data_IF_917789475468
#
_entry.id   IF_917789475468
#
_cell.length_a   1.000
_cell.length_b   1.000
_cell.length_c   1.000
_cell.angle_alpha   90.00
_cell.angle_beta   90.00
_cell.angle_gamma   90.00
#
_symmetry.space_group_name_H-M   'P 1'
#
loop_
_entity.id
_entity.type
_entity.pdbx_description
1 polymer ?
#
# COMPACT_ATOMS: atom_id res chain seq x y z
N UNK A 1 -0.57 -7.51 3.62
CA UNK A 1 0.88 -7.00 2.34
C UNK A 1 -0.48 -7.73 1.34
N UNK A 2 -0.68 -8.92 1.38
CA UNK A 2 -1.42 -9.29 -0.12
C UNK A 2 -2.94 -9.10 -0.14
N UNK A 3 -3.27 -8.86 0.85
CA UNK A 3 -5.02 -8.14 0.62
C UNK A 3 -4.86 -6.44 0.45
N UNK A 4 -3.65 -6.31 0.27
CA UNK A 4 -3.44 -4.78 -0.44
C UNK A 4 -3.40 -4.77 -1.65
N UNK A 5 -2.48 -5.59 -2.17
CA UNK A 5 -2.30 -6.22 -3.51
C UNK A 5 -3.36 -6.58 -4.09
N UNK A 6 -4.21 -7.37 -3.45
CA UNK A 6 -5.43 -7.91 -4.29
C UNK A 6 -6.52 -6.15 -4.23
N UNK A 7 -6.62 -5.58 -3.46
CA UNK A 7 -7.27 -4.46 -3.37
C UNK A 7 -6.83 -3.38 -4.47
N UNK A 8 -5.56 -3.69 -4.58
CA UNK A 8 -5.01 -2.87 -5.51
C UNK A 8 -5.10 -3.72 -7.28
N UNK A 9 -5.31 -4.61 -7.37
CA UNK A 9 -5.45 -5.09 -8.45
C UNK A 9 -6.79 -5.15 -8.93
N UNK A 10 -7.63 -5.49 -7.98
CA UNK A 10 -9.41 -5.58 -8.23
C UNK A 10 -9.43 -3.80 -8.82
N UNK A 11 -8.73 -2.84 -8.24
CA UNK A 11 -8.88 -1.21 -8.61
C UNK A 11 -8.10 -1.54 -9.83
N UNK A 12 -7.08 -1.80 -10.34
CA UNK A 12 -6.76 -1.73 -11.66
C UNK A 12 -7.39 -2.10 -12.66
N UNK A 13 -8.17 -3.62 -12.18
CA UNK A 13 -9.05 -4.08 -13.38
C UNK A 13 -10.74 -3.39 -13.69
N UNK A 14 -10.91 -2.55 -12.01
CA UNK A 14 -12.12 -1.82 -12.51
C UNK A 14 -11.73 -0.51 -13.45
N UNK A 15 -10.89 0.13 -13.67
CA UNK A 15 -10.56 1.04 -14.56
C UNK A 15 -10.55 0.91 -15.69
N UNK A 16 -9.89 -0.53 -15.94
CA UNK A 16 -9.98 -0.83 -17.01
C UNK A 16 -10.93 -1.39 -17.62
N UNK A 17 -11.74 -2.35 -17.17
CA UNK A 17 -13.22 -2.58 -17.79
C UNK A 17 -13.49 -1.11 -18.21
N UNK A 18 -13.92 -1.14 -19.28
CA UNK A 18 -14.46 0.05 -20.29
C UNK A 18 -16.58 -0.33 -19.63
N UNK A 19 -16.70 0.54 -18.87
CA UNK A 19 -17.58 1.45 -17.78
C UNK A 19 -19.22 1.15 -18.29
N UNK A 20 -19.56 0.37 -19.19
CA UNK A 20 -20.63 0.04 -19.18
C UNK A 20 -21.88 -1.03 -18.56
N UNK A 21 -20.81 -1.84 -18.05
CA UNK A 21 -21.68 -2.82 -17.07
C UNK A 21 -20.69 -2.64 -15.69
N UNK A 22 -20.70 -1.99 -14.33
CA UNK A 22 -20.34 -2.16 -13.41
C UNK A 22 -20.53 -3.58 -12.94
N UNK A 23 -20.20 -4.19 -12.74
CA UNK A 23 -20.60 -5.41 -12.05
C UNK A 23 -20.76 -5.18 -10.06
N UNK A 24 -21.78 -4.94 -9.34
CA UNK A 24 -22.13 -4.33 -8.05
C UNK A 24 -21.20 -5.37 -7.36
N UNK A 25 -20.75 -6.29 -7.61
CA UNK A 25 -20.26 -7.59 -6.87
C UNK A 25 -18.49 -7.26 -6.72
N UNK A 26 -17.94 -6.91 -7.90
CA UNK A 26 -17.06 -6.07 -7.67
C UNK A 26 -16.59 -4.84 -6.73
N UNK A 27 -17.40 -4.34 -6.69
CA UNK A 27 -17.62 -2.85 -5.45
C UNK A 27 -17.99 -3.92 -4.14
N UNK A 28 -18.84 -4.33 -4.15
CA UNK A 28 -18.77 -5.37 -2.65
C UNK A 28 -17.56 -5.83 -2.48
N UNK A 29 -16.59 -6.62 -3.55
CA UNK A 29 -15.41 -7.49 -2.76
C UNK A 29 -14.16 -6.57 -2.74
N UNK A 30 -14.44 -5.20 -3.38
CA UNK A 30 -13.43 -4.09 -2.98
C UNK A 30 -13.79 -3.55 -1.33
N UNK A 31 -15.00 -3.64 -1.52
CA UNK A 31 -15.73 -3.20 0.38
C UNK A 31 -14.96 -3.50 1.34
N UNK A 32 -15.25 -5.08 0.85
CA UNK A 32 -14.67 -6.21 2.09
C UNK A 32 -13.51 -5.89 2.15
N UNK A 33 -12.54 -6.11 1.44
CA UNK A 33 -10.96 -6.64 1.37
C UNK A 33 -10.61 -4.91 1.93
N UNK A 34 -11.26 -3.80 1.64
CA UNK A 34 -10.78 -2.72 2.52
C UNK A 34 -11.19 -2.24 3.79
N UNK A 35 -12.08 -2.77 4.15
CA UNK A 35 -12.50 -2.70 5.58
C UNK A 35 -11.78 -3.84 6.56
N UNK A 36 -11.25 -5.14 5.94
CA UNK A 36 -10.45 -5.91 6.55
C UNK A 36 -9.22 -5.56 6.54
N UNK A 37 -8.74 -4.79 5.52
CA UNK A 37 -7.48 -3.80 5.37
C UNK A 37 -7.27 -3.31 6.71
N UNK A 38 -8.50 -1.90 6.79
CA UNK A 38 -8.19 -0.78 7.91
C UNK A 38 -8.48 -1.36 9.09
N UNK A 39 -9.08 -2.86 9.10
CA UNK A 39 -9.34 -3.20 10.45
C UNK A 39 -8.14 -4.06 11.28
N UNK A 40 -7.34 -4.54 10.07
CA UNK A 40 -5.90 -4.73 10.53
C UNK A 40 -5.14 -3.80 11.49
N UNK A 41 -4.81 -3.00 10.85
CA UNK A 41 -3.95 -1.51 11.05
C UNK A 41 -4.71 -0.42 10.57
N UNK A 42 -5.04 0.50 11.09
CA UNK A 42 -5.36 2.09 10.72
C UNK A 42 -4.82 2.61 9.56
N UNK A 43 -3.48 2.75 9.87
CA UNK A 43 -2.63 3.31 8.81
C UNK A 43 -3.07 3.19 7.10
N UNK A 44 -3.33 1.68 7.49
CA UNK A 44 -3.98 1.38 5.66
C UNK A 44 -5.21 2.29 5.47
N UNK A 45 -5.82 3.05 6.34
CA UNK A 45 -6.95 3.69 5.60
C UNK A 45 -6.52 4.90 4.66
N UNK A 46 -5.37 5.42 4.96
CA UNK A 46 -4.78 6.32 3.54
C UNK A 46 -4.93 5.71 2.45
N UNK A 47 -5.38 4.14 2.27
CA UNK A 47 -5.79 3.64 0.65
C UNK A 47 -6.73 4.08 0.38
N UNK A 48 -7.48 4.33 1.43
CA UNK A 48 -9.32 5.08 0.94
C UNK A 48 -9.21 6.40 -0.19
N UNK A 49 -8.28 6.98 -0.62
CA UNK A 49 -7.71 8.34 -1.45
C UNK A 49 -8.50 7.10 -2.94
N UNK A 50 -7.61 5.65 -2.78
CA UNK A 50 -8.32 4.74 -4.25
C UNK A 50 -9.73 5.08 -4.50
N UNK A 51 -10.36 4.87 -3.61
CA UNK A 51 -11.87 5.08 -3.35
C UNK A 51 -12.09 6.49 -4.24
N UNK A 52 -11.36 7.26 -4.07
CA UNK A 52 -12.09 8.64 -5.04
C UNK A 52 -12.92 8.42 -6.37
N UNK A 53 -12.04 8.05 -6.85
CA UNK A 53 -12.48 7.90 -8.36
C UNK A 53 -14.11 6.91 -8.41
N UNK A 54 -13.97 5.81 -7.97
CA UNK A 54 -14.81 4.63 -7.49
C UNK A 54 -16.24 5.70 -7.17
N UNK A 55 -16.25 6.41 -6.15
CA UNK A 55 -17.20 6.46 -5.76
C UNK A 55 -17.52 8.38 -6.18
N UNK A 56 -17.16 8.95 -6.78
CA UNK A 56 -17.05 9.92 -8.36
C UNK A 56 -18.09 9.07 -9.48
N UNK A 57 -17.28 8.13 -10.17
CA UNK A 57 -17.82 7.29 -11.09
C UNK A 57 -19.23 6.70 -10.68
N UNK A 58 -19.63 6.10 -9.38
CA UNK A 58 -20.75 5.86 -8.58
C UNK A 58 -22.06 6.68 -8.94
N UNK A 59 -21.41 7.91 -7.96
CA UNK A 59 -22.31 9.05 -8.66
C UNK A 59 -22.70 9.97 -9.65
N UNK A 60 -21.92 9.46 -10.72
CA UNK A 60 -22.44 10.05 -11.88
C UNK A 60 -23.37 8.83 -12.66
N UNK A 61 -23.50 7.91 -12.05
CA UNK A 61 -24.19 6.26 -12.28
C UNK A 61 -25.53 6.25 -11.81
N UNK A 62 -25.67 6.83 -10.33
CA UNK A 62 -26.64 7.11 -9.38
C UNK A 62 -27.12 5.66 -8.96
N UNK A 63 -25.49 5.76 -8.81
CA UNK A 63 -25.68 3.72 -8.43
C UNK A 63 -24.95 3.58 -6.68
N UNK A 64 -24.86 5.11 -6.14
CA UNK A 64 -23.63 5.19 -5.09
C UNK A 64 -25.05 4.63 -3.79
N UNK A 65 -26.18 5.38 -4.20
CA UNK A 65 -27.47 4.70 -2.69
C UNK A 65 -27.81 3.41 -2.85
N UNK A 66 -27.57 3.18 -4.05
CA UNK A 66 -27.73 1.18 -3.98
C UNK A 66 -26.53 0.27 -3.29
N UNK A 67 -25.34 0.70 -3.12
CA UNK A 67 -24.49 0.50 -2.20
C UNK A 67 -24.36 0.64 -1.17
N UNK A 68 -24.72 1.67 -1.03
CA UNK A 68 -25.36 2.13 0.43
C UNK A 68 -25.82 1.30 1.39
N UNK A 69 -27.20 0.97 0.67
CA UNK A 69 -28.19 0.44 1.38
C UNK A 69 -27.77 -1.48 0.86
N UNK A 70 -26.53 -1.90 0.73
CA UNK A 70 -26.57 -3.18 0.18
C UNK A 70 -26.07 -3.75 2.00
N UNK A 71 -26.36 -5.03 2.12
CA UNK A 71 -25.99 -5.77 3.59
C UNK A 71 -25.16 -6.03 3.38
N UNK A 72 -23.42 -5.78 2.75
CA UNK A 72 -22.54 -6.02 2.88
C UNK A 72 -22.15 -5.05 2.94
N UNK A 73 -21.98 -3.46 2.48
CA UNK A 73 -21.90 -2.44 3.15
C UNK A 73 -22.16 -2.15 4.95
N UNK A 74 -23.16 -2.24 4.70
CA UNK A 74 -24.02 -2.29 6.45
C UNK A 74 -23.07 -3.29 7.25
N UNK A 75 -22.43 -4.51 6.96
CA UNK A 75 -22.03 -5.40 7.47
C UNK A 75 -20.36 -4.63 7.73
N UNK A 76 -19.92 -4.31 7.03
CA UNK A 76 -18.25 -3.38 6.43
C UNK A 76 -18.41 -2.68 7.85
N UNK A 77 -19.72 -1.76 7.76
CA UNK A 77 -19.67 -0.47 8.51
C UNK A 77 -19.70 -0.99 9.62
N UNK A 78 -20.67 -1.99 10.27
CA UNK A 78 -20.20 -2.41 11.60
C UNK A 78 -19.17 -2.96 12.31
N UNK A 79 -18.07 -3.49 11.27
CA UNK A 79 -16.74 -4.11 11.51
C UNK A 79 -15.89 -3.40 11.68
N UNK A 80 -16.04 -2.12 10.84
CA UNK A 80 -15.21 -1.12 10.97
C UNK A 80 -15.65 -0.05 12.58
N UNK A 81 -17.14 -0.12 12.76
CA UNK A 81 -17.70 0.43 13.79
C UNK A 81 -16.83 -0.46 15.13
N UNK A 82 -16.95 -1.86 15.08
CA UNK A 82 -16.40 -2.46 15.79
C UNK A 82 -14.98 -2.32 16.66
N UNK A 83 -14.05 -2.40 15.40
CA UNK A 83 -12.26 -1.67 15.44
C UNK A 83 -12.56 -0.44 16.31
N UNK A 84 -13.18 0.65 15.88
CA UNK A 84 -13.15 1.86 16.53
C UNK A 84 -13.49 1.65 18.21
N UNK A 85 -14.42 0.97 17.98
CA UNK A 85 -15.02 0.73 19.36
C UNK A 85 -14.13 -0.01 20.43
N UNK A 86 -13.77 -1.16 20.27
CA UNK A 86 -12.78 -1.83 20.74
C UNK A 86 -11.16 -1.28 20.89
N UNK A 87 -10.47 0.00 19.91
CA UNK A 87 -9.87 0.56 20.22
C UNK A 87 -9.78 1.91 21.28
N UNK A 88 -11.16 2.82 21.50
CA UNK A 88 -11.86 3.08 22.51
C UNK A 88 -11.81 2.91 23.88
N UNK A 89 -12.47 1.32 23.75
CA UNK A 89 -12.52 1.09 25.00
C UNK A 89 -11.43 0.46 25.57
N UNK A 90 -10.32 -0.05 24.90
CA UNK A 90 -8.80 0.15 24.98
C UNK A 90 -7.90 0.73 25.52
N UNK A 91 -8.47 1.98 25.03
CA UNK A 91 -7.27 3.32 24.76
C UNK A 91 -7.62 4.35 25.23
N UNK A 92 -9.14 4.83 25.63
CA UNK A 92 -9.96 5.96 25.38
C UNK A 92 -9.76 6.78 24.03
N UNK A 93 -8.95 6.64 22.71
CA UNK A 93 -9.43 6.82 21.89
C UNK A 93 -9.96 6.37 20.26
N UNK A 94 -10.30 6.81 19.54
CA UNK A 94 -10.73 6.13 18.32
C UNK A 94 -9.97 5.64 17.65
N UNK A 95 -8.62 6.78 17.10
CA UNK A 95 -7.78 5.83 16.35
C UNK A 95 -6.61 6.16 16.86
N UNK A 96 -6.12 5.27 18.03
CA UNK A 96 -4.58 4.87 18.63
C UNK A 96 -3.33 4.71 18.02
N UNK A 97 -2.62 5.70 17.92
CA UNK A 97 -1.81 6.47 18.87
C UNK A 97 -2.61 8.17 18.33
N UNK A 98 -3.21 8.47 17.54
CA UNK A 98 -3.94 9.94 17.38
C UNK A 98 -4.36 10.25 18.22
N UNK A 99 -3.52 11.29 19.01
CA UNK A 99 -4.37 12.25 19.73
C UNK A 99 -5.48 12.85 19.72
N UNK A 100 -5.27 13.57 18.37
CA UNK A 100 -6.77 14.32 18.11
C UNK A 100 -7.80 13.37 18.29
N UNK A 101 -7.92 12.33 18.12
CA UNK A 101 -8.96 11.58 18.47
C UNK A 101 -9.15 10.78 19.92
N UNK A 102 -8.36 10.59 20.65
CA UNK A 102 -8.31 10.40 22.45
C UNK A 102 -9.24 11.69 23.08
N UNK A 103 -9.76 10.94 24.10
CA UNK A 103 -10.92 11.29 25.46
C UNK A 103 -10.29 11.44 26.55
N UNK A 104 -9.69 11.76 26.94
CA UNK A 104 -8.88 11.55 28.46
C UNK A 104 -9.50 12.09 29.75
N UNK A 105 -10.77 12.28 29.65
CA UNK A 105 -11.94 12.48 30.46
C UNK A 105 -12.36 11.25 30.91
N UNK A 106 -12.14 9.89 30.58
CA UNK A 106 -13.04 8.80 30.52
C UNK A 106 -11.54 7.93 31.68
N UNK A 107 -12.35 7.02 32.48
CA UNK A 107 -11.47 6.63 33.36
C UNK A 107 -10.63 5.56 33.04
N UNK A 108 -10.80 5.24 31.76
CA UNK A 108 -9.84 3.69 31.85
C UNK A 108 -8.90 4.50 30.00
N UNK A 109 -9.27 5.56 30.28
CA UNK A 109 -8.19 6.44 28.73
C UNK A 109 -6.78 6.28 29.74
N UNK A 110 -6.00 6.03 28.20
CA UNK A 110 -4.46 6.48 28.49
C UNK A 110 -4.25 7.61 28.83
N UNK A 111 -3.29 8.18 29.38
CA UNK A 111 -2.83 9.60 29.64
C UNK A 111 -2.03 10.28 28.34
N UNK A 112 -2.48 11.63 28.43
CA UNK A 112 -1.98 12.22 27.26
C UNK A 112 -0.54 11.81 27.04
N UNK A 113 0.26 12.08 27.94
CA UNK A 113 1.98 11.80 27.93
C UNK A 113 2.05 10.61 27.54
N UNK A 114 1.36 9.42 27.60
CA UNK A 114 1.53 8.08 27.19
C UNK A 114 0.85 8.13 25.88
N UNK A 115 0.32 8.72 25.10
CA UNK A 115 0.03 8.68 23.69
C UNK A 115 0.70 9.39 22.94
N UNK A 116 0.97 10.70 23.65
CA UNK A 116 2.26 11.33 22.67
C UNK A 116 3.70 10.63 22.94
N UNK A 117 3.99 9.91 23.56
CA UNK A 117 5.21 9.19 23.87
C UNK A 117 5.08 7.78 23.18
N UNK A 118 3.94 7.25 22.75
CA UNK A 118 4.18 5.89 21.82
C UNK A 118 3.74 6.59 20.10
N UNK A 119 3.18 7.85 19.90
CA UNK A 119 3.24 8.68 18.44
C UNK A 119 4.37 8.61 18.20
N UNK A 120 5.54 9.33 18.92
CA UNK A 120 6.71 9.80 18.97
C UNK A 120 7.43 8.78 18.85
N UNK A 121 7.25 7.68 19.45
CA UNK A 121 8.50 6.25 19.20
C UNK A 121 7.94 5.68 18.01
N UNK A 122 6.44 5.74 17.83
CA UNK A 122 6.38 4.98 16.54
C UNK A 122 7.05 5.75 14.94
N UNK A 123 6.81 6.90 15.39
CA UNK A 123 7.51 7.50 13.73
C UNK A 123 8.97 7.25 13.88
N UNK A 124 9.76 7.42 14.96
CA UNK A 124 11.01 7.38 15.12
C UNK A 124 11.41 6.47 14.91
N UNK A 125 10.86 5.35 15.16
CA UNK A 125 11.05 3.62 15.21
C UNK A 125 11.21 3.68 13.13
N UNK A 126 9.89 4.43 12.94
CA UNK A 126 9.67 4.16 11.37
C UNK A 126 10.97 5.04 10.65
N UNK A 127 10.98 6.31 11.20
CA UNK A 127 12.35 6.70 10.36
C UNK A 127 13.46 6.71 10.94
N UNK A 128 14.17 5.74 11.52
CA UNK A 128 15.37 5.60 12.24
C UNK A 128 15.65 3.93 11.73
N UNK A 129 14.76 3.59 11.07
CA UNK A 129 15.44 2.45 9.82
C UNK A 129 14.70 0.84 10.63
N UNK A 130 13.03 1.11 11.03
CA UNK A 130 12.73 -0.02 11.40
C UNK A 130 13.22 -1.54 11.62
N UNK A 131 14.11 -1.62 12.58
CA UNK A 131 14.87 -2.45 13.28
C UNK A 131 15.20 -3.03 14.59
N UNK A 132 15.46 -4.14 14.93
CA UNK A 132 15.77 -4.29 16.10
C UNK A 132 16.58 -3.54 16.43
N UNK A 133 17.02 -2.49 17.44
CA UNK A 133 18.10 -1.77 18.34
C UNK A 133 18.32 -0.36 17.00
N UNK A 134 16.99 0.46 16.66
CA UNK A 134 17.07 1.44 16.47
C UNK A 134 17.69 2.38 17.35
N UNK A 135 18.45 2.42 18.26
CA UNK A 135 18.63 3.50 19.00
C UNK A 135 19.34 4.58 18.61
N UNK A 136 17.95 5.48 18.83
CA UNK A 136 18.67 6.75 18.87
C UNK A 136 19.01 7.63 20.63
N UNK A 137 20.07 7.03 21.14
CA UNK A 137 20.13 7.02 22.60
C UNK A 137 20.13 8.39 22.89
N UNK A 138 21.35 9.29 22.18
CA UNK A 138 21.47 9.92 22.68
C UNK A 138 21.43 11.74 21.37
N UNK A 139 19.76 11.21 21.10
CA UNK A 139 19.53 12.11 19.73
C UNK A 139 18.09 12.43 20.63
N UNK A 140 18.08 13.88 20.29
CA UNK A 140 16.63 14.95 20.91
C UNK A 140 15.79 13.68 19.80
N UNK A 141 14.78 13.14 20.52
CA UNK A 141 13.39 12.36 19.55
C UNK A 141 12.63 13.03 18.85
N UNK A 142 12.35 14.28 19.32
CA UNK A 142 11.37 15.37 18.24
C UNK A 142 12.11 15.75 17.33
N UNK A 143 13.65 16.54 17.81
CA UNK A 143 14.59 17.18 17.19
C UNK A 143 14.60 16.27 15.65
N UNK A 144 15.12 15.04 15.85
CA UNK A 144 15.04 14.47 14.54
C UNK A 144 14.27 14.06 14.00
N UNK A 145 12.91 13.66 14.56
CA UNK A 145 11.66 13.82 13.44
C UNK A 145 11.05 14.86 12.88
N UNK A 146 11.83 15.92 13.31
CA UNK A 146 11.19 17.52 12.93
C UNK A 146 12.01 17.29 11.42
N UNK A 147 11.21 18.31 10.96
CA UNK A 147 11.67 18.55 9.62
C UNK A 147 12.02 17.65 8.69
N UNK A 148 13.28 17.47 8.04
CA UNK A 148 14.14 16.38 7.12
C UNK A 148 15.55 15.81 7.87
N UNK A 149 15.99 15.89 9.13
CA UNK A 149 16.51 15.52 9.60
C UNK A 149 16.94 14.02 9.81
N UNK A 150 15.61 13.59 9.72
CA UNK A 150 16.08 11.74 9.58
C UNK A 150 16.05 11.21 8.15
N UNK A 151 16.11 11.89 6.88
CA UNK A 151 16.25 11.36 5.87
C UNK A 151 17.84 11.00 5.29
N UNK A 152 19.07 11.25 5.87
CA UNK A 152 20.54 11.01 6.04
C UNK A 152 19.81 9.77 6.63
N UNK A 153 20.17 9.54 8.03
CA UNK A 153 20.25 8.11 9.02
C UNK A 153 19.23 7.38 7.78
N UNK A 154 17.99 7.44 6.91
CA UNK A 154 17.18 6.66 6.86
C UNK A 154 17.72 5.92 5.74
N UNK A 155 18.24 7.25 4.36
CA UNK A 155 19.27 6.71 3.54
C UNK A 155 20.03 5.77 3.99
N UNK A 156 21.24 5.96 4.85
CA UNK A 156 22.43 5.37 5.01
C UNK A 156 21.66 3.31 5.57
N UNK A 157 20.65 3.95 6.55
CA UNK A 157 20.55 2.40 7.21
C UNK A 157 19.71 1.67 6.89
N UNK A 158 18.16 2.42 6.07
CA UNK A 158 17.45 1.76 5.65
C UNK A 158 17.09 1.64 4.05
N UNK A 159 17.43 2.52 3.13
CA UNK A 159 17.10 2.43 1.88
C UNK A 159 18.49 1.62 1.28
N UNK A 160 19.39 1.78 1.67
CA UNK A 160 20.47 0.95 0.87
C UNK A 160 20.72 -0.54 1.64
N UNK A 161 20.07 -0.84 2.66
CA UNK A 161 19.96 -2.18 3.28
C UNK A 161 18.76 -2.68 3.03
N UNK A 162 17.50 -2.35 2.83
CA UNK A 162 16.06 -3.08 2.37
C UNK A 162 15.23 -2.45 1.37
N UNK A 163 15.41 -1.13 1.07
CA UNK A 163 14.73 -0.95 -0.29
C UNK A 163 15.12 -1.01 -1.96
N UNK A 164 16.93 -0.76 -1.30
CA UNK A 164 17.42 -1.22 -2.65
C UNK A 164 17.70 -2.87 -2.86
N UNK A 165 17.48 -3.74 -1.99
CA UNK A 165 17.10 -5.08 -2.09
C UNK A 165 15.71 -5.25 -3.02
N UNK A 166 14.44 -5.04 -2.61
CA UNK A 166 13.50 -4.79 -3.53
C UNK A 166 13.52 -4.04 -5.02
N UNK A 167 13.85 -2.74 -5.09
CA UNK A 167 14.56 -2.69 -6.69
C UNK A 167 15.23 -3.01 -7.43
N UNK A 168 16.08 -3.90 -6.87
CA UNK A 168 17.45 -4.53 -7.32
C UNK A 168 16.50 -6.21 -7.92
N UNK A 169 15.90 -6.52 -6.92
CA UNK A 169 14.87 -7.61 -7.17
C UNK A 169 13.69 -7.44 -8.39
N UNK A 170 13.50 -6.04 -8.67
CA UNK A 170 12.45 -5.36 -9.33
C UNK A 170 12.95 -5.28 -10.59
N UNK A 171 13.82 -4.43 -10.91
CA UNK A 171 14.74 -4.75 -12.03
C UNK A 171 15.11 -5.69 -12.67
N UNK A 172 15.62 -6.53 -11.74
CA UNK A 172 16.16 -8.32 -12.08
C UNK A 172 14.69 -8.72 -13.24
N UNK A 173 13.99 -8.84 -12.16
CA UNK A 173 12.54 -9.26 -12.62
C UNK A 173 12.16 -8.73 -14.02
N UNK A 174 12.30 -7.38 -13.87
CA UNK A 174 11.97 -6.73 -15.42
C UNK A 174 13.25 -7.29 -17.00
N UNK A 175 14.21 -7.36 -16.34
CA UNK A 175 16.03 -7.67 -17.38
C UNK A 175 15.21 -9.15 -18.31
N UNK A 176 15.34 -9.79 -17.16
CA UNK A 176 14.84 -11.35 -16.83
C UNK A 176 13.38 -11.61 -18.51
N UNK A 177 12.29 -10.56 -18.16
CA UNK A 177 11.42 -10.43 -19.29
C UNK A 177 11.95 -10.16 -20.38
N UNK A 178 12.16 -9.17 -20.16
CA UNK A 178 12.94 -8.32 -21.68
C UNK A 178 13.63 -9.46 -22.50
N UNK A 179 14.41 -10.60 -21.75
CA UNK A 179 14.88 -11.28 -22.88
C UNK A 179 14.47 -12.66 -23.17
N UNK A 180 13.40 -13.30 -22.18
CA UNK A 180 12.88 -14.14 -22.57
C UNK A 180 11.03 -13.92 -23.13
N UNK A 181 11.11 -12.38 -23.64
CA UNK A 181 9.84 -12.21 -24.70
C UNK A 181 10.97 -11.74 -25.88
N UNK A 182 10.18 -11.82 -26.55
CA UNK A 182 10.13 -11.38 -28.00
C UNK A 182 9.24 -9.50 -28.89
N UNK A 183 9.94 -8.84 -28.94
CA UNK A 183 9.13 -7.38 -28.42
C UNK A 183 8.14 -7.63 -30.24
N UNK A 184 7.13 -7.40 -29.90
CA UNK A 184 5.74 -7.69 -31.18
C UNK A 184 5.78 -5.77 -31.35
N UNK A 185 5.69 -6.23 -33.15
CA UNK A 185 5.46 -4.60 -33.55
C UNK A 185 4.01 -4.23 -33.80
N UNK A 186 3.36 -5.26 -33.02
CA UNK A 186 1.57 -4.80 -33.65
C UNK A 186 1.09 -4.63 -32.08
N UNK A 187 1.52 -3.31 -31.32
CA UNK A 187 0.46 -2.88 -30.44
C UNK A 187 -0.92 -2.41 -31.02
N UNK A 188 -1.63 -3.18 -30.69
CA UNK A 188 -3.35 -2.04 -30.15
C UNK A 188 -2.94 -1.49 -29.57
N UNK A 189 -3.51 -0.34 -30.07
CA UNK A 189 -3.39 1.33 -29.20
C UNK A 189 -4.41 0.54 -27.87
N UNK A 190 -4.44 -0.24 -27.39
CA UNK A 190 -5.20 0.04 -26.29
C UNK A 190 -5.18 1.58 -24.90
N UNK A 191 -5.77 2.53 -25.43
CA UNK A 191 -5.63 3.87 -24.77
C UNK A 191 -5.83 3.53 -22.88
N UNK A 192 -5.13 2.76 -22.49
CA UNK A 192 -5.43 2.38 -20.47
C UNK A 192 -4.78 3.87 -20.28
N UNK A 193 -5.62 4.69 -19.89
CA UNK A 193 -5.71 5.80 -18.42
C UNK A 193 -5.40 5.50 -17.45
N UNK A 194 -3.44 5.15 -16.91
CA UNK A 194 -3.01 4.71 -15.64
C UNK A 194 -3.01 6.00 -15.01
N UNK A 195 -2.77 7.26 -15.66
CA UNK A 195 -2.44 8.47 -15.25
C UNK A 195 -3.16 8.89 -13.54
N UNK A 196 -4.72 8.85 -13.59
CA UNK A 196 -5.11 8.99 -12.34
C UNK A 196 -4.65 8.00 -11.25
N UNK A 197 -4.52 6.74 -11.29
CA UNK A 197 -3.75 5.77 -10.76
C UNK A 197 -2.76 6.35 -10.03
N UNK A 198 -1.70 6.61 -11.06
CA UNK A 198 -0.77 6.61 -10.78
C UNK A 198 -0.23 7.64 -9.99
N UNK A 199 -0.76 8.92 -10.14
CA UNK A 199 -1.15 9.79 -9.37
C UNK A 199 -1.34 9.86 -8.20
N UNK A 200 -2.57 8.78 -7.81
CA UNK A 200 -3.60 9.00 -6.28
C UNK A 200 -1.96 7.76 -5.50
N UNK A 201 -1.58 6.96 -6.59
CA UNK A 201 0.00 6.06 -5.82
C UNK A 201 0.82 6.68 -5.42
N UNK A 202 1.13 8.31 -6.27
CA UNK A 202 2.16 8.96 -5.58
C UNK A 202 1.45 9.90 -4.75
N UNK A 203 0.60 10.08 -4.32
CA UNK A 203 0.35 11.08 -3.01
C UNK A 203 0.36 10.05 -2.21
N UNK A 204 -0.16 8.69 -2.35
CA UNK A 204 0.09 7.92 -1.32
C UNK A 204 1.41 7.30 -0.79
N UNK A 205 2.26 7.58 -1.90
CA UNK A 205 3.61 6.84 -1.50
C UNK A 205 4.36 7.94 -0.96
N UNK A 206 4.14 9.49 -0.94
CA UNK A 206 4.29 10.50 -0.77
C UNK A 206 4.00 11.02 1.00
N UNK A 207 2.93 10.71 1.53
CA UNK A 207 2.40 10.49 3.14
C UNK A 207 2.96 9.76 3.60
N UNK A 208 2.94 8.31 2.73
CA UNK A 208 3.95 7.36 3.54
C UNK A 208 4.98 7.67 4.18
N UNK A 209 5.87 7.97 2.96
CA UNK A 209 7.37 8.60 2.92
C UNK A 209 7.53 9.53 4.31
N UNK A 210 6.50 10.38 4.06
CA UNK A 210 6.77 11.31 4.96
C UNK A 210 6.21 11.19 6.60
N UNK A 211 5.19 10.35 7.08
CA UNK A 211 4.83 9.98 8.06
C UNK A 211 5.62 8.34 8.38
N UNK A 212 5.74 7.40 7.52
CA UNK A 212 6.15 6.31 7.96
C UNK A 212 6.97 5.65 7.34
N UNK A 213 7.97 6.16 6.59
CA UNK A 213 9.14 5.23 5.45
C UNK A 213 9.54 4.11 5.87
N UNK A 214 9.04 2.80 6.57
CA UNK A 214 8.76 1.62 6.89
C UNK A 214 8.34 0.56 5.96
N UNK A 215 9.12 -0.23 4.88
CA UNK A 215 8.43 -0.94 3.87
C UNK A 215 7.31 -1.63 4.87
N UNK A 216 7.36 -2.06 5.87
CA UNK A 216 6.33 -3.25 6.16
C UNK A 216 4.92 -2.34 6.64
N UNK A 217 4.96 -0.92 6.83
CA UNK A 217 4.06 0.02 6.68
C UNK A 217 3.68 0.41 5.40
N UNK A 218 3.32 -0.69 4.37
CA UNK A 218 2.92 -0.42 3.32
C UNK A 218 3.81 0.15 2.30
N UNK A 219 5.18 0.37 2.61
CA UNK A 219 6.55 0.37 1.18
C UNK A 219 6.56 -0.35 -0.02
N UNK A 220 6.45 -1.89 0.55
CA UNK A 220 6.68 -2.97 -0.18
C UNK A 220 5.55 -2.79 -1.44
N UNK A 221 4.30 -2.35 -1.23
CA UNK A 221 3.08 -2.80 -2.12
C UNK A 221 3.44 -1.55 -3.19
N UNK A 222 3.64 -0.71 -1.99
CA UNK A 222 3.45 1.20 -3.17
C UNK A 222 5.07 1.39 -4.05
N UNK A 223 6.07 0.76 -3.83
CA UNK A 223 7.22 0.40 -4.69
C UNK A 223 6.88 -0.11 -5.91
N UNK A 224 5.98 -1.58 -5.13
CA UNK A 224 6.18 -2.62 -6.38
C UNK A 224 5.06 -1.89 -7.10
N UNK A 225 3.86 -0.82 -7.00
CA UNK A 225 2.56 -0.33 -7.91
C UNK A 225 2.98 0.62 -8.05
N UNK A 226 3.87 1.35 -7.74
CA UNK A 226 4.57 2.50 -8.44
C UNK A 226 5.51 2.43 -9.65
N UNK A 227 6.58 1.02 -9.62
CA UNK A 227 7.18 0.67 -10.40
C UNK A 227 6.44 -0.26 -11.50
N UNK A 228 5.61 -0.96 -11.09
CA UNK A 228 5.06 -1.89 -12.09
C UNK A 228 3.72 -1.38 -13.48
N UNK A 229 3.33 -0.35 -12.77
CA UNK A 229 2.60 0.44 -13.96
C UNK A 229 3.50 0.85 -15.20
N UNK A 230 4.61 1.55 -14.91
CA UNK A 230 5.17 2.51 -16.02
C UNK A 230 5.76 1.09 -16.86
N UNK A 231 6.67 0.24 -15.91
CA UNK A 231 7.01 -1.32 -16.51
C UNK A 231 6.04 -1.86 -17.39
N UNK A 232 4.82 -2.07 -16.73
CA UNK A 232 3.60 -3.06 -17.60
C UNK A 232 3.50 -2.41 -18.72
N UNK A 233 3.39 -1.19 -19.00
CA UNK A 233 2.86 0.07 -19.98
C UNK A 233 4.10 -0.66 -20.99
N UNK A 234 5.44 -0.47 -20.45
CA UNK A 234 6.74 -0.95 -21.54
C UNK A 234 7.06 -2.41 -22.40
N UNK A 235 6.29 -3.20 -21.14
CA UNK A 235 6.23 -4.30 -21.04
C UNK A 235 5.55 -5.27 -22.32
N UNK A 236 3.92 -4.52 -22.45
CA UNK A 236 3.15 -4.87 -23.43
C UNK A 236 3.62 -4.40 -24.69
N UNK A 237 4.57 -3.74 -24.82
CA UNK A 237 5.87 -4.41 -26.09
C UNK A 237 6.03 -5.69 -26.90
N UNK A 238 6.71 -6.26 -25.13
CA UNK A 238 6.75 -7.61 -25.86
C UNK A 238 5.72 -8.88 -25.46
N UNK A 239 4.93 -8.84 -26.60
CA UNK A 239 4.07 -9.82 -27.10
C UNK A 239 4.01 -11.22 -27.19
N UNK A 240 4.44 -12.38 -26.55
CA UNK A 240 4.58 -13.55 -27.09
C UNK A 240 3.31 -14.56 -27.61
N UNK A 241 3.27 -15.46 -28.63
CA UNK A 241 2.11 -16.08 -28.49
C UNK A 241 2.09 -16.96 -26.97
N UNK A 242 0.92 -16.90 -26.84
CA UNK A 242 0.29 -17.59 -25.61
C UNK A 242 0.96 -19.16 -25.22
N UNK A 243 1.04 -20.07 -26.35
CA UNK A 243 1.71 -21.14 -25.88
C UNK A 243 3.22 -21.18 -25.65
N UNK A 244 3.24 -20.99 -24.14
CA UNK A 244 4.62 -21.20 -23.17
C UNK A 244 4.48 -19.86 -22.00
N UNK A 245 3.36 -19.32 -22.40
CA UNK A 245 3.11 -18.03 -21.41
C UNK A 245 3.58 -18.35 -19.71
N UNK A 246 2.85 -19.21 -19.49
CA UNK A 246 2.67 -20.10 -17.73
C UNK A 246 4.03 -20.51 -17.59
N UNK A 247 4.73 -21.62 -18.46
CA UNK A 247 6.21 -21.87 -18.46
C UNK A 247 7.45 -20.59 -18.31
N UNK A 248 7.31 -19.86 -19.08
CA UNK A 248 8.25 -18.73 -18.98
C UNK A 248 7.64 -17.70 -17.47
N UNK A 249 7.02 -17.44 -17.37
CA UNK A 249 6.61 -17.02 -16.07
C UNK A 249 7.20 -17.63 -14.92
N UNK A 250 6.61 -19.06 -14.87
CA UNK A 250 7.26 -19.70 -13.71
C UNK A 250 8.73 -19.67 -13.97
N UNK A 251 9.20 -19.50 -15.13
CA UNK A 251 11.09 -19.38 -15.17
C UNK A 251 11.47 -18.20 -14.73
N UNK A 252 10.48 -16.88 -14.54
CA UNK A 252 10.91 -15.82 -14.20
C UNK A 252 10.86 -15.53 -12.75
N UNK A 253 9.66 -16.38 -12.32
CA UNK A 253 9.94 -16.46 -10.76
C UNK A 253 10.49 -17.28 -10.05
N UNK A 254 11.03 -18.44 -10.37
CA UNK A 254 11.91 -18.99 -9.92
C UNK A 254 13.50 -18.42 -10.35
N UNK A 255 13.58 -17.75 -10.88
CA UNK A 255 15.05 -17.32 -11.26
C UNK A 255 14.80 -15.94 -9.99
N UNK A 256 13.92 -15.25 -10.07
CA UNK A 256 13.84 -13.68 -9.06
C UNK A 256 13.64 -14.20 -7.73
N UNK A 257 12.83 -15.27 -7.30
CA UNK A 257 13.07 -16.33 -6.20
C UNK A 257 14.35 -16.48 -5.14
N UNK A 258 15.27 -17.92 -6.28
CA UNK A 258 16.02 -17.81 -6.26
C UNK A 258 17.42 -16.77 -6.24
N UNK A 259 17.42 -15.69 -6.92
CA UNK A 259 18.88 -14.54 -6.73
C UNK A 259 18.14 -13.64 -4.94
N UNK A 260 16.86 -13.37 -4.92
CA UNK A 260 16.48 -12.98 -3.74
C UNK A 260 16.89 -13.47 -2.19
N UNK A 261 16.75 -14.89 -2.40
CA UNK A 261 16.92 -16.04 -1.11
C UNK A 261 18.50 -15.98 -1.14
N UNK A 262 19.33 -16.40 -2.35
CA UNK A 262 20.66 -16.28 -2.01
C UNK A 262 21.45 -15.32 -1.72
N UNK A 263 20.90 -13.65 -2.17
CA UNK A 263 21.36 -12.59 -1.60
C UNK A 263 21.23 -12.07 0.31
N UNK A 264 19.98 -12.93 0.40
CA UNK A 264 19.56 -12.56 2.02
C UNK A 264 19.75 -13.74 2.60
N UNK A 265 20.91 -14.67 1.62
CA UNK A 265 20.99 -15.98 2.81
C UNK A 265 22.53 -15.37 3.46
N UNK A 266 23.39 -14.68 2.29
CA UNK A 266 24.63 -13.94 2.89
C UNK A 266 24.87 -12.99 3.66
N UNK A 267 23.56 -12.44 4.16
CA UNK A 267 23.51 -11.38 5.29
C UNK A 267 23.20 -11.75 6.70
#
# INVERSE_FOLDING_TARGET
MILIILLLINYLYFINKNNENIDLDYLKLFTIIFTIIISLKALYGIYFILSFPLIIFLYQKKKLINLLFNKTFFYCFLLIGFVILTNFLNTGCLLFPEKKTCFFNVPWSLTLDTVEHLSVHYENWAKAGSGAGYALKDIDKLNYISDFNWIENWINKYFFNKVSDLLYSLIFMVLIFIILFKSSKSLKNYKRNYKLVFFLLSVIFIIWFLLHPALRYGGYHLFFLIFFIPISLFLEKFSDNLKNLDRKILVIVMITVFVFVGRNVNR
#
